data_IF_760567650087
#
_entry.id   IF_760567650087
#
_cell.length_a   1.000
_cell.length_b   1.000
_cell.length_c   1.000
_cell.angle_alpha   90.00
_cell.angle_beta   90.00
_cell.angle_gamma   90.00
#
_symmetry.space_group_name_H-M   'P 1'
#
loop_
_entity.id
_entity.type
_entity.pdbx_description
1 polymer ?
#
# COMPACT_ATOMS: atom_id res chain seq x y z
N UNK A 1 9.29 -5.82 -9.90
CA UNK A 1 8.41 -4.72 -10.39
C UNK A 1 8.85 -3.48 -10.08
N UNK A 2 8.94 -2.66 -10.86
CA UNK A 2 9.17 -1.38 -10.40
C UNK A 2 7.50 -0.67 -10.25
N UNK A 3 7.29 0.63 -9.27
CA UNK A 3 6.14 1.55 -9.77
C UNK A 3 6.61 2.67 -9.66
N UNK A 4 6.07 3.59 -10.73
CA UNK A 4 6.45 4.80 -10.56
C UNK A 4 5.30 5.47 -9.94
N UNK A 5 5.74 5.91 -9.25
CA UNK A 5 4.58 6.45 -8.01
C UNK A 5 5.05 8.32 -8.13
N UNK A 6 3.88 9.13 -8.28
CA UNK A 6 3.70 10.57 -7.94
C UNK A 6 2.73 10.79 -6.63
N UNK A 7 3.63 11.83 -5.39
CA UNK A 7 3.07 12.26 -4.56
C UNK A 7 2.88 14.03 -4.83
N UNK A 8 1.39 14.04 -4.56
CA UNK A 8 1.50 15.60 -4.80
C UNK A 8 0.48 15.83 -3.53
N UNK A 9 1.05 17.23 -3.03
CA UNK A 9 0.86 17.79 -2.01
C UNK A 9 1.10 19.29 -1.38
N UNK A 10 0.33 20.34 -1.14
CA UNK A 10 1.21 21.73 -0.68
C UNK A 10 2.10 21.64 0.11
N UNK A 11 1.84 21.05 1.09
CA UNK A 11 2.84 20.23 2.30
C UNK A 11 4.15 20.02 2.17
N UNK A 12 5.08 20.87 1.81
CA UNK A 12 6.57 20.33 1.36
C UNK A 12 6.83 19.67 2.60
N UNK A 13 6.68 19.80 3.86
CA UNK A 13 7.25 19.35 5.06
C UNK A 13 7.16 17.72 4.76
N UNK A 14 5.34 17.46 4.69
CA UNK A 14 4.93 16.03 4.46
C UNK A 14 5.69 15.52 3.52
N UNK A 15 5.52 15.97 2.29
CA UNK A 15 6.43 15.40 1.27
C UNK A 15 7.69 14.84 1.14
N UNK A 16 8.46 16.07 1.83
CA UNK A 16 9.97 15.37 2.56
C UNK A 16 9.63 14.27 2.97
N UNK A 17 9.18 14.22 4.36
CA UNK A 17 8.79 12.98 5.17
C UNK A 17 8.42 11.55 4.45
N UNK A 18 7.23 11.96 3.55
CA UNK A 18 6.39 10.63 3.12
C UNK A 18 7.67 9.87 1.80
N UNK A 19 8.67 11.21 1.24
CA UNK A 19 8.84 10.66 0.68
C UNK A 19 10.97 9.87 0.63
N UNK A 20 11.33 10.75 1.62
CA UNK A 20 12.36 10.03 2.46
C UNK A 20 11.91 8.49 3.08
N UNK A 21 10.99 8.53 3.94
CA UNK A 21 10.60 6.87 3.98
C UNK A 21 10.38 5.88 3.41
N UNK A 22 9.44 6.28 1.79
CA UNK A 22 9.37 5.66 0.97
C UNK A 22 10.85 5.26 -0.15
N UNK A 23 11.38 5.66 -0.45
CA UNK A 23 12.72 5.65 -0.71
C UNK A 23 13.53 4.07 -0.15
N UNK A 24 12.66 3.78 0.89
CA UNK A 24 13.66 2.70 1.98
C UNK A 24 13.26 1.19 0.86
N UNK A 25 11.95 1.73 0.12
CA UNK A 25 11.12 0.47 -0.41
C UNK A 25 11.81 0.55 -2.24
N UNK A 26 12.45 -0.85 -1.95
CA UNK A 26 13.24 -0.74 -3.55
C UNK A 26 12.26 -0.65 -5.08
N UNK A 27 10.76 -1.22 -4.69
CA UNK A 27 10.14 -1.30 -6.00
C UNK A 27 9.43 0.10 -5.99
N UNK A 28 9.68 1.34 -5.46
CA UNK A 28 9.12 2.50 -5.90
C UNK A 28 10.60 3.07 -6.65
N UNK A 29 9.75 4.02 -7.75
CA UNK A 29 10.25 5.18 -7.92
C UNK A 29 9.38 6.53 -7.88
N UNK A 30 10.05 7.32 -7.05
CA UNK A 30 8.86 8.11 -6.49
C UNK A 30 9.25 9.37 -6.83
N UNK A 31 8.36 10.38 -7.36
CA UNK A 31 8.33 11.69 -7.68
C UNK A 31 7.49 12.67 -7.11
N UNK A 32 7.64 13.71 -6.36
CA UNK A 32 7.21 14.83 -5.63
C UNK A 32 7.09 16.17 -5.82
N UNK A 33 5.43 16.38 -6.11
CA UNK A 33 4.65 17.59 -6.74
C UNK A 33 4.50 18.78 -5.88
N UNK A 34 4.46 19.86 -5.75
CA UNK A 34 3.65 20.34 -4.71
C UNK A 34 2.51 21.39 -5.52
N UNK A 35 2.01 21.23 -6.51
CA UNK A 35 1.22 22.33 -6.82
C UNK A 35 0.57 21.21 -8.19
N UNK A 36 -0.85 21.38 -8.02
CA UNK A 36 -1.48 20.68 -9.61
C UNK A 36 -1.19 20.87 -10.75
N UNK A 37 -1.19 22.20 -11.08
CA UNK A 37 -0.17 22.40 -12.45
C UNK A 37 1.16 21.61 -12.93
N UNK A 38 1.87 21.59 -11.87
CA UNK A 38 3.03 20.85 -12.01
C UNK A 38 3.28 18.82 -12.11
N UNK A 39 1.81 18.70 -11.64
CA UNK A 39 1.38 17.44 -11.46
C UNK A 39 0.72 16.92 -12.51
N UNK A 40 -0.34 17.96 -13.05
CA UNK A 40 -0.97 17.44 -14.11
C UNK A 40 0.46 18.23 -15.48
N UNK A 41 0.98 18.51 -15.34
CA UNK A 41 2.07 18.78 -16.75
C UNK A 41 3.09 17.55 -16.86
N UNK A 42 2.97 17.01 -15.62
CA UNK A 42 4.04 15.81 -15.51
C UNK A 42 3.02 14.16 -16.42
N UNK A 43 1.92 14.59 -15.97
CA UNK A 43 0.91 12.98 -16.27
C UNK A 43 0.64 13.09 -17.70
N UNK A 44 1.25 14.55 -18.55
CA UNK A 44 0.90 14.82 -19.76
C UNK A 44 1.78 13.56 -20.81
N UNK A 45 3.15 14.03 -20.15
CA UNK A 45 4.76 13.38 -20.30
C UNK A 45 4.79 12.06 -20.02
N UNK A 46 4.37 11.91 -18.55
CA UNK A 46 5.03 10.31 -18.24
C UNK A 46 3.42 9.99 -17.56
N UNK A 47 3.74 8.30 -17.60
CA UNK A 47 2.60 7.41 -17.44
C UNK A 47 2.88 6.95 -16.02
N UNK A 48 2.18 7.81 -15.09
CA UNK A 48 2.21 6.90 -13.48
C UNK A 48 1.77 5.94 -13.46
N UNK A 49 1.99 4.65 -12.27
CA UNK A 49 1.27 3.46 -12.33
C UNK A 49 0.42 4.06 -11.23
N UNK A 50 1.05 5.05 -9.89
CA UNK A 50 0.23 5.24 -8.96
C UNK A 50 0.51 6.86 -9.11
N UNK A 51 -0.79 7.81 -8.52
CA UNK A 51 -1.14 9.06 -7.81
C UNK A 51 -1.38 9.09 -6.55
N UNK A 52 -0.43 9.17 -5.60
CA UNK A 52 -0.91 10.02 -4.64
C UNK A 52 -1.11 11.32 -4.51
N UNK A 53 -2.38 12.33 -3.53
CA UNK A 53 -2.43 13.62 -3.96
C UNK A 53 -3.70 13.73 -3.07
N UNK A 54 -2.81 15.08 -2.42
CA UNK A 54 -3.73 15.58 -1.63
C UNK A 54 -5.09 16.31 -1.99
N UNK A 55 -6.74 15.89 -1.80
CA UNK A 55 -7.57 16.78 -2.65
C UNK A 55 -7.64 18.18 -2.15
N UNK A 56 -6.99 18.63 -1.46
CA UNK A 56 -7.04 20.71 -1.48
C UNK A 56 -5.94 20.98 -2.49
N UNK A 57 -5.07 20.52 -3.00
CA UNK A 57 -4.09 20.35 -3.64
C UNK A 57 -4.79 21.47 -4.68
N UNK A 58 -6.00 21.57 -5.44
CA UNK A 58 -6.59 22.50 -6.54
C UNK A 58 -7.70 23.02 -5.87
N UNK A 59 -8.18 23.54 -6.42
CA UNK A 59 -9.85 24.07 -5.87
C UNK A 59 -10.97 23.12 -7.44
N UNK A 60 -9.80 22.78 -8.28
CA UNK A 60 -10.73 22.39 -9.72
C UNK A 60 -10.36 20.63 -9.75
N UNK A 61 -11.11 20.16 -10.24
CA UNK A 61 -10.53 18.38 -10.12
C UNK A 61 -10.07 18.28 -11.20
N UNK A 62 -8.98 17.59 -10.49
CA UNK A 62 -7.64 16.97 -11.55
C UNK A 62 -8.00 15.82 -12.52
N UNK A 63 -7.65 15.68 -13.60
CA UNK A 63 -7.92 14.36 -14.27
C UNK A 63 -6.86 13.77 -14.35
N UNK A 64 -7.60 12.01 -13.74
CA UNK A 64 -6.69 11.16 -13.86
C UNK A 64 -6.47 9.73 -14.71
N UNK A 65 -7.44 10.90 -15.88
CA UNK A 65 -7.56 9.31 -16.93
C UNK A 65 -6.37 9.16 -17.46
N UNK A 66 -5.20 9.26 -17.39
CA UNK A 66 -3.74 8.71 -18.16
C UNK A 66 -2.85 7.74 -16.12
N UNK A 67 -3.62 7.95 -15.70
CA UNK A 67 -3.06 7.31 -14.33
C UNK A 67 -3.53 5.82 -13.82
N UNK A 68 -2.73 4.97 -13.97
CA UNK A 68 -3.34 3.65 -13.02
C UNK A 68 -4.15 3.62 -12.14
N UNK A 69 -3.55 4.34 -11.29
CA UNK A 69 -4.30 4.20 -9.78
C UNK A 69 -4.34 5.19 -8.97
N UNK A 70 -5.01 6.37 -9.25
CA UNK A 70 -5.29 7.31 -8.21
C UNK A 70 -5.62 7.34 -7.15
N UNK A 71 -4.70 7.77 -5.97
CA UNK A 71 -5.03 7.58 -4.74
C UNK A 71 -5.41 8.76 -3.65
N UNK A 72 -6.44 9.18 -3.23
CA UNK A 72 -6.87 10.20 -2.27
C UNK A 72 -6.10 10.41 -1.13
N UNK A 73 -5.46 11.00 -0.67
CA UNK A 73 -4.63 11.37 0.85
C UNK A 73 -5.37 12.28 1.30
N UNK A 74 -5.91 11.86 2.10
CA UNK A 74 -7.21 12.56 2.99
C UNK A 74 -6.88 12.54 4.61
N UNK A 75 -7.40 13.93 4.66
CA UNK A 75 -7.19 14.54 6.25
C UNK A 75 -8.54 14.61 6.76
N UNK A 76 -8.87 14.78 8.38
CA UNK A 76 -10.33 14.89 8.54
C UNK A 76 -10.90 16.17 7.91
N UNK A 77 -10.00 17.47 7.99
CA UNK A 77 -9.84 18.99 7.62
C UNK A 77 -9.84 18.95 5.69
N UNK A 78 -10.22 17.92 4.81
CA UNK A 78 -9.82 18.39 4.08
C UNK A 78 -11.78 18.48 3.07
N UNK A 79 -11.54 19.17 2.31
CA UNK A 79 -12.29 20.03 2.29
C UNK A 79 -12.90 19.29 0.78
N UNK A 80 -12.25 19.28 -0.30
CA UNK A 80 -12.25 18.72 -1.70
C UNK A 80 -12.22 16.85 -1.29
N UNK A 81 -12.58 15.83 -0.53
CA UNK A 81 -12.54 14.81 -0.54
C UNK A 81 -13.65 14.17 -1.77
N UNK A 82 -14.59 14.97 -1.49
CA UNK A 82 -16.24 14.70 -2.13
C UNK A 82 -15.86 14.58 -3.67
N UNK A 83 -15.14 15.18 -4.06
CA UNK A 83 -14.57 15.46 -5.63
C UNK A 83 -14.17 14.12 -6.29
N UNK A 84 -13.20 13.11 -5.34
CA UNK A 84 -12.57 12.35 -5.66
C UNK A 84 -13.19 11.06 -5.49
N UNK A 85 -14.86 11.01 -4.92
CA UNK A 85 -15.26 9.58 -4.51
C UNK A 85 -14.86 8.35 -5.41
N UNK A 86 -14.70 8.38 -6.60
CA UNK A 86 -14.04 7.05 -7.49
C UNK A 86 -12.68 7.09 -7.45
N UNK A 87 -12.02 7.91 -6.29
CA UNK A 87 -10.30 7.23 -6.04
C UNK A 87 -10.65 6.34 -5.31
N UNK A 88 -9.05 5.73 -4.75
CA UNK A 88 -8.85 4.89 -3.46
C UNK A 88 -8.73 6.15 -2.33
N UNK A 89 -9.00 5.91 -1.12
CA UNK A 89 -9.00 6.88 0.12
C UNK A 89 -8.28 6.23 0.47
N UNK A 90 -6.56 6.97 0.87
CA UNK A 90 -5.75 6.53 2.07
C UNK A 90 -6.01 7.91 3.34
N UNK A 91 -5.97 7.85 4.30
CA UNK A 91 -5.30 8.56 5.31
C UNK A 91 -4.28 9.10 5.42
N UNK A 92 -4.21 10.38 5.57
CA UNK A 92 -2.86 11.02 5.12
C UNK A 92 -1.57 11.20 6.33
N UNK A 93 -2.59 10.67 7.97
CA UNK A 93 -1.65 10.67 9.01
C UNK A 93 -1.96 9.58 9.51
N UNK A 94 -1.28 8.82 8.86
CA UNK A 94 -1.01 7.80 9.81
C UNK A 94 0.65 6.82 9.36
N UNK A 95 1.10 5.88 9.78
CA UNK A 95 2.47 5.38 9.78
C UNK A 95 2.70 4.99 7.76
N UNK A 96 3.79 5.72 7.29
CA UNK A 96 4.02 5.73 6.12
C UNK A 96 3.92 4.36 5.77
N UNK A 97 4.47 2.86 6.74
CA UNK A 97 4.33 1.31 6.42
C UNK A 97 2.92 1.30 6.15
N UNK A 98 2.11 1.70 6.79
CA UNK A 98 0.27 1.73 6.30
C UNK A 98 0.13 2.31 5.39
N UNK A 99 0.31 3.38 4.96
CA UNK A 99 0.38 3.78 3.18
C UNK A 99 1.11 3.16 2.50
N UNK A 100 1.75 2.63 2.60
CA UNK A 100 2.56 1.85 1.42
C UNK A 100 1.92 0.24 1.22
N UNK A 101 1.38 -0.57 2.27
CA UNK A 101 0.33 -1.54 2.01
C UNK A 101 -0.68 -1.06 1.87
N UNK A 102 -1.55 -0.26 2.17
CA UNK A 102 -2.35 0.03 1.30
C UNK A 102 -2.39 0.68 -0.01
N UNK A 103 -1.88 1.73 -0.39
CA UNK A 103 -1.48 2.05 -1.13
C UNK A 103 -0.98 0.27 -2.78
N UNK A 104 -0.07 -0.37 -2.39
CA UNK A 104 -0.13 -1.52 -2.99
C UNK A 104 -1.30 -2.80 -3.03
N UNK A 105 -1.88 -2.49 -1.87
CA UNK A 105 -3.49 -3.41 -2.27
C UNK A 105 -4.24 -3.27 -3.07
N UNK A 106 -4.33 -1.19 -2.94
CA UNK A 106 -5.17 -0.44 -3.79
C UNK A 106 -5.11 -1.22 -5.38
N UNK A 107 -3.88 -1.17 -5.58
CA UNK A 107 -2.92 -1.07 -7.10
C UNK A 107 -2.79 -2.15 -7.12
N UNK A 108 -3.22 -3.35 -6.54
CA UNK A 108 -2.94 -5.09 -6.86
C UNK A 108 -4.34 -5.05 -7.11
N UNK A 109 -5.35 -4.90 -6.67
CA UNK A 109 -7.17 -4.51 -6.77
C UNK A 109 -7.55 -4.38 -8.08
N UNK A 110 -6.74 -2.95 -8.21
CA UNK A 110 -7.40 -2.91 -9.81
C UNK A 110 -6.83 -3.47 -10.77
N UNK A 111 -5.30 -3.91 -10.54
CA UNK A 111 -4.57 -4.81 -11.71
C UNK A 111 -5.36 -6.04 -11.73
N UNK A 112 -6.46 -6.45 -10.98
CA UNK A 112 -6.84 -8.14 -11.31
C UNK A 112 -6.17 -8.62 -10.49
N UNK A 113 -5.67 -8.61 -9.67
CA UNK A 113 -4.66 -9.45 -8.75
C UNK A 113 -5.50 -9.50 -7.72
N UNK A 114 -6.17 -10.44 -7.65
CA UNK A 114 -6.11 -10.68 -6.27
C UNK A 114 -5.15 -10.50 -5.41
N UNK A 115 -5.38 -9.18 -4.58
CA UNK A 115 -4.25 -9.28 -3.34
C UNK A 115 -4.86 -9.85 -2.32
N UNK A 116 -4.86 -11.68 -2.36
CA UNK A 116 -4.75 -12.38 -1.18
C UNK A 116 -3.52 -11.67 -0.42
N UNK A 117 -3.50 -11.42 1.04
CA UNK A 117 -1.98 -10.85 1.56
C UNK A 117 -1.48 -12.42 2.14
N UNK A 118 -1.17 -13.27 1.11
CA UNK A 118 -0.12 -14.28 0.84
C UNK A 118 1.89 -13.80 1.05
N UNK A 119 1.67 -12.17 0.85
CA UNK A 119 2.80 -11.78 0.76
C UNK A 119 2.98 -10.85 2.44
N UNK A 120 2.04 -10.21 3.17
CA UNK A 120 1.94 -9.22 4.55
C UNK A 120 1.93 -10.79 5.23
N UNK A 121 2.86 -11.42 5.65
CA UNK A 121 2.74 -12.85 6.26
C UNK A 121 1.54 -12.56 7.57
N UNK A 122 0.62 -13.01 7.69
CA UNK A 122 0.06 -13.84 8.40
C UNK A 122 0.24 -14.69 8.92
N UNK A 123 1.50 -14.35 10.04
CA UNK A 123 1.89 -15.52 10.67
C UNK A 123 0.92 -15.78 11.64
N UNK A 124 0.77 -17.09 11.20
CA UNK A 124 -0.45 -18.12 11.78
C UNK A 124 0.40 -18.44 12.67
N UNK A 125 0.34 -18.38 13.73
CA UNK A 125 1.12 -19.15 15.14
C UNK A 125 0.03 -20.47 15.62
N UNK A 126 0.34 -21.68 14.95
CA UNK A 126 -0.34 -22.54 15.60
C UNK A 126 0.32 -23.24 17.07
N UNK A 127 -0.36 -23.41 18.19
CA UNK A 127 0.59 -23.65 19.13
C UNK A 127 -0.45 -25.58 19.81
N UNK A 128 0.47 -26.65 19.68
CA UNK A 128 0.12 -27.37 19.95
C UNK A 128 0.07 -27.72 21.51
N UNK A 129 -1.02 -28.02 22.43
CA UNK A 129 -1.19 -28.24 23.80
C UNK A 129 -1.85 -29.20 24.01
N UNK A 130 -1.55 -29.74 25.45
CA UNK A 130 -2.04 -30.91 25.79
C UNK A 130 -1.43 -31.18 27.67
N UNK A 131 -2.45 -31.04 28.18
CA UNK A 131 -1.97 -31.03 29.78
C UNK A 131 -1.09 -32.14 30.08
N UNK A 132 -1.47 -33.78 29.38
CA UNK A 132 -0.76 -34.92 29.37
C UNK A 132 0.69 -35.55 28.97
N UNK A 133 1.10 -35.85 29.73
CA UNK A 133 2.62 -36.33 28.62
C UNK A 133 1.91 -37.46 28.39
N UNK A 134 3.17 -37.67 26.63
CA UNK A 134 3.20 -38.51 25.86
C UNK A 134 2.00 -38.50 24.74
N UNK A 135 0.86 -37.68 25.43
CA UNK A 135 -0.38 -37.01 24.20
C UNK A 135 0.43 -37.28 22.72
N UNK A 136 1.41 -37.28 22.24
CA UNK A 136 1.56 -36.95 20.47
C UNK A 136 1.61 -35.64 19.91
N UNK A 137 1.57 -35.02 21.31
CA UNK A 137 1.57 -33.46 20.52
C UNK A 137 2.98 -32.86 19.66
N UNK A 138 4.27 -33.63 19.48
CA UNK A 138 5.06 -33.58 18.89
C UNK A 138 4.98 -34.36 17.27
N UNK A 139 4.36 -35.33 17.54
CA UNK A 139 3.90 -35.75 16.46
C UNK A 139 2.42 -34.94 15.15
N UNK A 140 1.56 -34.68 16.50
CA UNK A 140 0.82 -33.39 15.26
C UNK A 140 1.41 -32.31 15.41
N UNK A 141 2.04 -31.28 16.14
CA UNK A 141 2.97 -30.71 15.42
C UNK A 141 3.68 -31.18 13.58
N UNK A 142 4.43 -31.84 13.78
CA UNK A 142 4.83 -32.36 12.64
C UNK A 142 4.61 -32.76 11.87
N UNK A 143 3.18 -33.64 11.59
CA UNK A 143 2.36 -33.31 10.81
C UNK A 143 1.51 -31.57 10.35
N UNK A 144 1.14 -31.14 10.92
CA UNK A 144 0.73 -29.54 10.93
C UNK A 144 1.98 -29.13 9.66
N UNK A 145 3.24 -29.41 10.63
CA UNK A 145 4.08 -28.67 9.76
C UNK A 145 4.46 -29.41 8.25
N UNK A 146 4.41 -30.58 7.63
CA UNK A 146 4.40 -31.42 6.78
C UNK A 146 3.34 -30.59 6.03
N UNK A 147 2.04 -30.76 6.26
CA UNK A 147 0.93 -30.44 5.40
C UNK A 147 1.31 -28.90 5.11
N UNK A 148 1.76 -27.96 6.14
CA UNK A 148 1.87 -26.41 5.69
C UNK A 148 2.93 -26.72 4.43
N UNK A 149 4.20 -27.18 4.30
CA UNK A 149 5.53 -27.22 3.83
C UNK A 149 5.07 -27.76 2.33
N UNK A 150 4.09 -28.66 2.44
CA UNK A 150 3.48 -29.17 1.16
C UNK A 150 3.07 -28.06 0.27
N UNK A 151 2.24 -26.76 1.16
CA UNK A 151 1.69 -25.59 0.41
C UNK A 151 2.77 -24.73 0.28
N UNK A 152 3.99 -24.50 0.21
CA UNK A 152 5.05 -23.84 0.24
C UNK A 152 4.66 -22.60 0.78
N UNK A 153 4.99 -23.15 2.47
CA UNK A 153 4.85 -21.71 3.55
C UNK A 153 6.12 -21.59 4.13
N UNK A 154 6.76 -20.98 4.37
CA UNK A 154 7.75 -20.66 5.13
C UNK A 154 7.28 -20.89 6.82
N UNK A 155 8.39 -22.22 7.19
CA UNK A 155 7.88 -22.69 8.55
C UNK A 155 9.40 -22.17 9.63
N UNK A 156 9.26 -21.76 10.40
CA UNK A 156 10.06 -21.65 11.67
C UNK A 156 9.62 -22.87 12.66
N UNK A 157 10.26 -23.24 13.89
CA UNK A 157 9.97 -24.05 14.72
C UNK A 157 10.24 -23.56 15.93
#
# INVERSE_FOLDING_TARGET
MNILLAIADSNKEYLRKISEELQGYSDLTIYVYTSADKLENAMENESFDVVMFDPDLSESRINFSRVKMPICLYSEEAENTSLYKECAHISKYQRISKIYKDMIRAYAEKAGYSYESDHAGKMSVVSVYSPIGGSGKTTVALAIAGLAAKKERNLCF
#
